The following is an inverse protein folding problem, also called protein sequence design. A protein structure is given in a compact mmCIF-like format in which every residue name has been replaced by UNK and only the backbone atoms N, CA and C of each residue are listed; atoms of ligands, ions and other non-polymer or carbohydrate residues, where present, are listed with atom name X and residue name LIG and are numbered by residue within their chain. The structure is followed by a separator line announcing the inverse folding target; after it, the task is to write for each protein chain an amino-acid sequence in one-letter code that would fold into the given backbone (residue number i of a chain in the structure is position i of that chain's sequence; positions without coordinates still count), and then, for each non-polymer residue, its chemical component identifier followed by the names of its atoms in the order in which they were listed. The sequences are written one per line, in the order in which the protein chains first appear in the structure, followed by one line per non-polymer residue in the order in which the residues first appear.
data_IF_531199605422
#
_entry.id   IF_531199605422
#
_cell.length_a   1.000
_cell.length_b   1.000
_cell.length_c   1.000
_cell.angle_alpha   90.00
_cell.angle_beta   90.00
_cell.angle_gamma   90.00
#
_symmetry.space_group_name_H-M   'P 1'
#
loop_
_entity.id
_entity.type
_entity.pdbx_description
1 polymer ?
#
# COMPACT_ATOMS: atom_id res chain seq x y z
N UNK A 1 -8.14 -9.24 84.61
CA UNK A 1 -6.60 -8.64 83.89
C UNK A 1 -6.55 -10.28 83.64
N UNK A 2 -7.09 -10.14 81.69
CA UNK A 2 -6.76 -11.93 81.14
C UNK A 2 -6.29 -10.78 79.96
N UNK A 3 -4.90 -11.01 79.40
CA UNK A 3 -4.45 -10.19 78.09
C UNK A 3 -4.56 -11.66 77.16
N UNK A 4 -5.31 -11.31 76.78
CA UNK A 4 -5.60 -11.77 74.78
C UNK A 4 -4.54 -11.87 74.49
N UNK A 5 -3.62 -12.58 74.14
CA UNK A 5 -2.67 -12.96 72.92
C UNK A 5 -3.52 -12.85 71.44
N UNK A 6 -3.70 -12.04 70.78
CA UNK A 6 -4.07 -11.54 69.52
C UNK A 6 -2.40 -12.48 68.70
N UNK A 7 -2.58 -13.52 68.60
CA UNK A 7 -1.52 -14.30 67.19
C UNK A 7 -2.53 -13.80 65.68
N UNK A 8 -2.09 -12.62 65.55
CA UNK A 8 -1.59 -11.91 64.29
C UNK A 8 -1.22 -13.49 63.25
N UNK A 9 -2.02 -13.91 63.11
CA UNK A 9 -2.36 -14.61 61.81
C UNK A 9 -1.84 -14.12 60.79
N UNK A 10 -0.26 -14.32 60.04
CA UNK A 10 0.15 -13.70 59.33
C UNK A 10 -0.01 -14.32 57.47
N UNK A 11 -1.42 -13.49 56.77
CA UNK A 11 -1.82 -14.05 55.97
C UNK A 11 -1.17 -14.28 55.18
N UNK A 12 -0.42 -15.39 54.43
CA UNK A 12 0.31 -16.18 53.59
C UNK A 12 -0.46 -15.25 52.34
N UNK A 13 0.60 -14.02 51.97
CA UNK A 13 -0.14 -13.06 50.67
C UNK A 13 0.02 -14.81 49.35
N UNK A 14 -1.29 -15.12 48.77
CA UNK A 14 -0.59 -16.41 48.00
C UNK A 14 -0.05 -15.44 47.05
N UNK A 15 0.03 -14.42 46.56
CA UNK A 15 0.48 -13.99 45.12
C UNK A 15 1.78 -13.45 45.67
N UNK A 16 2.88 -13.37 46.84
CA UNK A 16 4.23 -13.59 47.39
C UNK A 16 4.20 -12.06 47.44
N UNK A 17 3.85 -11.00 47.28
CA UNK A 17 4.29 -9.64 47.58
C UNK A 17 3.63 -8.93 46.05
N UNK A 18 3.48 -10.12 45.18
CA UNK A 18 3.15 -9.20 43.38
C UNK A 18 2.12 -8.55 44.03
N UNK A 19 2.05 -7.34 43.44
CA UNK A 19 1.11 -6.16 43.59
C UNK A 19 1.17 -5.99 41.88
N UNK A 20 -0.20 -5.53 41.68
CA UNK A 20 -0.28 -5.11 40.17
C UNK A 20 -0.15 -3.36 40.01
N UNK A 21 0.56 -3.05 39.27
CA UNK A 21 1.02 -1.48 38.83
C UNK A 21 -0.45 -0.95 39.59
N UNK A 22 0.04 0.04 40.55
CA UNK A 22 -0.98 0.87 41.52
C UNK A 22 -1.44 1.54 40.23
N UNK A 23 -2.94 2.14 40.43
CA UNK A 23 -3.61 2.51 39.81
C UNK A 23 -3.06 4.42 40.02
N UNK A 24 -2.16 5.01 39.28
CA UNK A 24 -1.54 6.27 39.72
C UNK A 24 -2.75 6.70 40.09
N UNK A 25 -3.11 7.48 41.33
CA UNK A 25 -3.98 8.13 42.09
C UNK A 25 -4.40 9.90 41.99
N UNK A 26 -2.99 9.54 40.72
CA UNK A 26 -3.21 11.49 39.97
C UNK A 26 -3.65 11.55 39.01
N UNK A 27 -4.41 10.76 38.26
CA UNK A 27 -4.90 10.80 37.26
C UNK A 27 -5.62 9.82 37.10
N UNK A 28 -6.08 8.47 37.65
CA UNK A 28 -7.19 7.90 37.73
C UNK A 28 -7.41 6.43 36.28
N UNK A 29 -6.87 6.87 35.36
CA UNK A 29 -6.72 6.20 34.45
C UNK A 29 -6.22 4.56 34.30
N UNK A 30 -7.28 3.60 34.59
CA UNK A 30 -6.83 2.39 33.73
C UNK A 30 -6.71 2.47 32.03
N UNK A 31 -5.28 1.44 32.26
CA UNK A 31 -5.00 1.77 30.98
C UNK A 31 -6.18 1.31 29.85
N UNK A 32 -6.29 1.61 28.91
CA UNK A 32 -7.32 1.27 27.47
C UNK A 32 -6.55 0.34 26.70
N UNK A 33 -7.11 -0.79 26.34
CA UNK A 33 -6.65 -1.43 25.35
C UNK A 33 -6.35 -1.66 24.05
N UNK A 34 -6.43 0.22 23.73
CA UNK A 34 -5.33 0.64 22.35
C UNK A 34 -4.38 1.26 23.25
N UNK A 35 -4.31 1.88 23.87
CA UNK A 35 -3.43 1.98 24.33
C UNK A 35 -2.19 1.08 24.99
N UNK A 36 -3.08 -0.05 25.35
CA UNK A 36 -2.03 -1.36 25.80
C UNK A 36 -1.21 -1.68 24.33
N UNK A 37 -2.24 -1.93 23.48
CA UNK A 37 -1.84 -1.81 21.91
C UNK A 37 -0.73 -1.37 21.39
N UNK A 38 -0.82 -0.08 21.54
CA UNK A 38 -0.10 1.04 21.15
C UNK A 38 1.37 0.61 21.68
N UNK A 39 1.35 0.80 23.00
CA UNK A 39 2.97 0.74 23.59
C UNK A 39 3.18 -0.99 23.51
N UNK A 40 2.74 -1.59 22.78
CA UNK A 40 3.07 -2.69 22.56
C UNK A 40 3.39 -2.59 21.09
N UNK A 41 3.02 -2.13 19.98
CA UNK A 41 3.37 -1.81 18.56
C UNK A 41 4.72 -0.54 19.23
N UNK A 42 4.68 0.21 19.93
CA UNK A 42 6.13 0.88 20.19
C UNK A 42 6.91 -0.03 20.02
N UNK A 43 7.17 -0.76 21.46
CA UNK A 43 8.01 -1.41 21.69
C UNK A 43 8.66 -2.51 20.67
N UNK A 44 7.49 -2.81 20.07
CA UNK A 44 8.00 -3.58 18.86
C UNK A 44 8.77 -3.26 17.64
N UNK A 45 8.26 -1.95 17.64
CA UNK A 45 9.21 -1.18 16.15
C UNK A 45 10.54 -0.81 16.79
N UNK A 46 10.84 -0.61 17.95
CA UNK A 46 11.75 -0.11 18.14
C UNK A 46 12.98 -0.83 18.13
N UNK A 47 12.48 -2.11 19.49
CA UNK A 47 13.56 -3.48 18.92
C UNK A 47 13.90 -3.69 17.64
N UNK A 48 12.88 -3.64 16.52
CA UNK A 48 12.75 -3.78 15.08
C UNK A 48 13.67 -2.86 14.61
N UNK A 49 13.92 -1.35 14.76
CA UNK A 49 15.02 -0.62 14.79
C UNK A 49 16.66 -0.97 15.12
N UNK A 50 16.23 -1.43 16.40
CA UNK A 50 17.71 -1.41 17.01
C UNK A 50 18.01 -2.95 16.46
N UNK A 51 17.07 -3.71 15.99
CA UNK A 51 17.80 -5.46 15.34
C UNK A 51 18.28 -4.42 13.92
N UNK A 52 17.95 -3.30 13.75
CA UNK A 52 18.17 -3.35 11.69
C UNK A 52 19.59 -2.35 11.94
N UNK A 53 19.56 -1.34 13.18
CA UNK A 53 20.94 -0.69 12.96
C UNK A 53 22.27 -1.75 13.74
N UNK A 54 21.79 -2.60 14.14
CA UNK A 54 22.48 -3.79 14.88
C UNK A 54 23.34 -2.66 16.28
N UNK A 55 22.03 -1.86 17.10
CA UNK A 55 22.21 -1.63 18.22
C UNK A 55 22.36 -2.57 19.47
N UNK A 56 22.95 -2.87 20.10
CA UNK A 56 23.19 -3.24 21.44
C UNK A 56 22.79 -2.63 22.81
N UNK A 57 21.63 -2.52 23.57
CA UNK A 57 21.12 -2.44 24.51
C UNK A 57 22.50 -2.01 25.55
N UNK A 58 22.81 -0.65 25.79
CA UNK A 58 23.71 -0.44 26.81
C UNK A 58 24.13 -0.71 28.02
N UNK A 59 22.89 -1.10 28.62
CA UNK A 59 22.33 -1.50 30.22
C UNK A 59 23.42 -3.37 30.39
N UNK A 60 23.29 -3.75 29.23
CA UNK A 60 23.46 -4.96 28.66
C UNK A 60 25.01 -5.06 28.29
N UNK A 61 25.71 -3.60 27.99
CA UNK A 61 27.23 -4.12 27.55
C UNK A 61 27.85 -4.70 28.52
N UNK A 62 27.87 -5.72 28.76
CA UNK A 62 29.04 -6.25 29.73
C UNK A 62 30.47 -6.08 28.61
N UNK A 63 31.40 -7.30 28.64
CA UNK A 63 32.39 -7.23 28.13
C UNK A 63 32.47 -7.56 26.79
N UNK A 64 33.64 -7.49 25.89
CA UNK A 64 33.95 -7.29 24.43
C UNK A 64 33.13 -9.22 23.85
N UNK A 65 33.48 -9.69 24.88
CA UNK A 65 32.97 -11.39 24.64
C UNK A 65 31.34 -11.71 24.78
N UNK A 66 30.86 -10.67 25.75
CA UNK A 66 29.71 -10.99 25.92
C UNK A 66 28.23 -9.82 25.35
N UNK A 67 29.03 -8.68 24.44
CA UNK A 67 28.98 -8.41 23.18
C UNK A 67 28.76 -8.89 21.95
N UNK A 68 29.86 -9.84 21.67
CA UNK A 68 29.68 -10.53 20.70
C UNK A 68 28.95 -11.64 20.64
N UNK A 69 28.54 -12.60 21.83
CA UNK A 69 27.56 -13.44 22.02
C UNK A 69 26.24 -12.69 21.82
N UNK A 70 26.11 -11.42 22.53
CA UNK A 70 24.60 -10.38 22.28
C UNK A 70 24.52 -9.99 20.97
N UNK A 71 25.41 -9.44 19.99
CA UNK A 71 25.48 -9.78 18.65
C UNK A 71 25.34 -10.82 18.01
N UNK A 72 25.48 -11.88 18.44
CA UNK A 72 25.04 -13.21 17.94
C UNK A 72 23.69 -13.84 18.24
N UNK A 73 23.21 -13.49 19.54
CA UNK A 73 22.14 -14.00 19.80
C UNK A 73 21.14 -12.76 18.74
N UNK A 74 21.12 -11.24 18.68
CA UNK A 74 20.31 -10.53 17.94
C UNK A 74 20.21 -10.41 16.25
N UNK A 75 20.94 -11.68 16.12
CA UNK A 75 21.30 -11.97 14.52
C UNK A 75 19.81 -13.11 14.92
N UNK A 76 19.75 -13.90 15.77
CA UNK A 76 18.98 -15.11 15.73
C UNK A 76 17.67 -14.46 16.50
N UNK A 77 17.54 -13.29 16.91
CA UNK A 77 15.63 -12.43 17.16
C UNK A 77 15.02 -12.30 15.86
N UNK A 78 13.99 -12.55 15.88
CA UNK A 78 13.22 -12.49 14.66
C UNK A 78 12.29 -11.50 14.64
N UNK A 79 13.05 -10.30 13.48
CA UNK A 79 12.49 -8.92 13.86
C UNK A 79 11.04 -9.13 13.65
N UNK A 80 9.81 -8.09 14.52
CA UNK A 80 8.71 -8.00 14.81
C UNK A 80 7.81 -7.01 13.49
N UNK A 81 8.50 -5.94 12.63
CA UNK A 81 7.93 -5.45 12.00
C UNK A 81 8.85 -5.61 10.37
N UNK A 82 9.55 -6.45 10.47
CA UNK A 82 10.11 -6.65 9.28
C UNK A 82 10.47 -8.23 8.61
N UNK A 83 10.78 -8.70 7.45
CA UNK A 83 11.43 -9.87 7.26
C UNK A 83 12.09 -10.14 5.65
N UNK A 84 13.34 -10.75 5.72
CA UNK A 84 14.29 -10.72 4.08
C UNK A 84 13.27 -11.87 3.38
N UNK A 85 13.30 -11.59 2.20
CA UNK A 85 12.25 -12.02 1.15
C UNK A 85 13.38 -13.45 0.82
N UNK A 86 14.84 -13.07 1.24
CA UNK A 86 15.39 -14.05 1.08
C UNK A 86 16.09 -14.36 2.69
N UNK A 87 15.87 -15.61 3.22
CA UNK A 87 16.64 -15.51 4.56
C UNK A 87 18.18 -15.55 4.71
N UNK A 88 19.05 -15.22 3.36
CA UNK A 88 20.56 -15.04 3.84
C UNK A 88 20.98 -13.35 2.72
N UNK A 89 19.84 -13.34 2.51
CA UNK A 89 20.23 -11.52 1.48
C UNK A 89 18.97 -10.54 1.87
N UNK A 90 19.51 -9.95 2.12
CA UNK A 90 18.58 -8.66 2.35
C UNK A 90 18.41 -7.81 1.50
N UNK A 91 18.40 -7.71 0.41
CA UNK A 91 18.57 -6.99 -0.79
C UNK A 91 16.82 -6.18 -0.66
N UNK A 92 16.07 -7.07 -1.11
CA UNK A 92 14.52 -6.99 -0.41
C UNK A 92 14.23 -7.35 0.98
N UNK A 93 13.11 -6.55 1.13
CA UNK A 93 12.81 -6.76 2.78
C UNK A 93 11.38 -6.75 2.76
N UNK A 94 10.53 -7.38 3.10
CA UNK A 94 9.26 -7.47 3.23
C UNK A 94 9.06 -6.26 5.05
N UNK A 95 7.63 -5.42 5.00
CA UNK A 95 8.15 -4.79 6.36
C UNK A 95 6.49 -4.65 6.73
N UNK A 96 6.11 -4.78 7.59
CA UNK A 96 4.98 -4.86 8.69
C UNK A 96 4.38 -4.36 9.36
N UNK A 97 3.02 -3.29 9.07
CA UNK A 97 2.42 -2.58 10.04
C UNK A 97 1.91 -3.83 10.88
N UNK A 98 2.09 -3.74 12.08
CA UNK A 98 1.59 -4.73 13.46
C UNK A 98 0.87 -3.80 14.05
N UNK A 99 -0.11 -4.54 14.66
CA UNK A 99 -1.07 -4.14 15.50
C UNK A 99 -2.13 -5.01 16.18
N UNK A 100 -1.70 -5.38 17.75
CA UNK A 100 -1.97 -6.60 18.89
C UNK A 100 -1.77 -7.56 18.05
N UNK A 101 -0.49 -8.00 17.83
CA UNK A 101 0.13 -9.30 16.95
C UNK A 101 -0.48 -9.33 15.97
N UNK A 102 -1.22 -8.86 15.21
CA UNK A 102 -1.77 -9.09 13.48
C UNK A 102 -0.84 -7.63 12.62
N UNK A 103 -0.50 -8.43 11.34
CA UNK A 103 -0.30 -7.83 10.19
C UNK A 103 -1.54 -6.86 9.84
N UNK A 104 -1.75 -5.37 9.74
CA UNK A 104 -2.74 -4.14 8.93
C UNK A 104 -2.28 -4.36 7.87
N UNK A 105 -1.13 -3.96 7.67
CA UNK A 105 -0.59 -3.41 6.25
C UNK A 105 0.88 -3.85 6.30
N UNK A 106 1.36 -4.39 5.08
CA UNK A 106 2.47 -4.39 4.45
C UNK A 106 2.82 -4.27 2.88
N UNK A 107 4.24 -3.97 2.91
CA UNK A 107 4.63 -3.65 1.63
C UNK A 107 5.78 -4.79 1.63
N UNK A 108 6.06 -5.08 0.30
CA UNK A 108 6.82 -6.40 -0.35
C UNK A 108 7.66 -5.91 -0.90
N UNK A 109 8.77 -6.34 -0.71
CA UNK A 109 9.98 -6.17 -1.62
C UNK A 109 10.16 -5.27 -2.02
N UNK A 110 10.59 -4.41 -0.50
CA UNK A 110 11.41 -3.06 -0.34
C UNK A 110 12.56 -3.04 -0.43
N UNK A 111 13.52 -2.26 -1.00
CA UNK A 111 15.08 -2.20 -1.04
C UNK A 111 15.46 -2.16 0.00
N UNK A 112 16.59 -2.48 0.37
CA UNK A 112 17.61 -2.69 1.52
C UNK A 112 17.80 -1.17 2.24
N UNK A 113 18.18 -0.23 1.33
CA UNK A 113 18.43 1.45 1.34
C UNK A 113 17.32 1.74 1.67
N UNK A 114 15.91 1.37 1.60
CA UNK A 114 14.82 2.57 1.79
C UNK A 114 14.27 1.53 3.10
N UNK A 115 14.47 0.64 3.37
CA UNK A 115 13.71 0.04 4.89
C UNK A 115 13.44 0.46 5.91
N UNK A 116 15.10 1.36 6.13
CA UNK A 116 15.24 2.06 7.70
C UNK A 116 14.26 3.03 7.47
N UNK A 117 13.63 4.04 6.76
CA UNK A 117 13.39 4.85 6.23
C UNK A 117 11.84 4.58 6.47
N UNK A 118 11.24 3.38 5.96
CA UNK A 118 9.93 3.17 5.94
C UNK A 118 9.79 2.48 7.73
N UNK A 119 10.84 2.02 8.60
CA UNK A 119 11.01 1.91 9.70
C UNK A 119 10.68 3.23 10.53
N UNK A 120 10.97 3.93 10.92
CA UNK A 120 11.27 5.34 11.02
C UNK A 120 9.97 5.21 10.90
N UNK A 121 9.10 5.67 9.31
CA UNK A 121 8.14 6.19 9.30
C UNK A 121 6.75 5.30 10.10
N UNK A 122 6.99 4.18 10.61
CA UNK A 122 6.00 3.17 11.41
C UNK A 122 6.25 4.07 12.54
N UNK A 123 7.31 4.27 13.09
CA UNK A 123 7.57 4.49 14.68
C UNK A 123 7.08 5.94 14.79
N UNK A 124 7.14 6.89 13.69
CA UNK A 124 6.90 8.48 13.71
C UNK A 124 4.77 7.89 13.81
N UNK A 125 4.74 7.32 12.61
CA UNK A 125 3.13 6.88 12.48
C UNK A 125 2.51 6.54 13.77
N UNK A 126 3.31 5.45 14.86
CA UNK A 126 2.48 5.27 15.64
C UNK A 126 2.56 6.24 16.73
N UNK A 127 3.58 7.09 17.24
CA UNK A 127 3.59 8.31 17.89
C UNK A 127 2.72 8.95 17.91
N UNK A 128 2.48 9.39 16.66
CA UNK A 128 1.08 9.95 16.39
C UNK A 128 -0.70 9.75 16.87
N UNK A 129 -0.55 8.70 16.91
CA UNK A 129 -2.12 7.80 17.52
C UNK A 129 -2.30 8.22 18.69
N UNK A 130 -3.68 9.50 18.69
CA UNK A 130 -4.01 9.73 19.90
C UNK A 130 -4.84 8.33 20.37
N UNK A 131 -4.41 8.32 21.81
CA UNK A 131 -5.32 7.02 22.22
C UNK A 131 -6.62 7.45 22.91
N UNK A 132 -7.01 8.71 23.19
CA UNK A 132 -8.00 9.23 23.54
C UNK A 132 -9.47 9.52 22.63
N UNK A 133 -8.69 9.62 21.34
CA UNK A 133 -9.57 10.54 20.22
C UNK A 133 -8.52 9.97 18.97
N UNK A 134 -8.85 8.99 18.26
CA UNK A 134 -8.00 8.29 17.67
C UNK A 134 -8.78 8.58 16.02
N UNK A 135 -7.73 8.91 15.45
CA UNK A 135 -8.26 9.64 13.61
C UNK A 135 -8.66 8.14 12.95
N UNK A 136 -10.29 8.07 13.20
CA UNK A 136 -11.07 7.60 12.54
C UNK A 136 -11.37 8.08 11.18
N UNK A 137 -10.79 9.18 10.32
CA UNK A 137 -10.63 9.34 9.17
C UNK A 137 -9.09 8.11 8.36
N UNK A 138 -8.38 8.36 9.06
CA UNK A 138 -7.72 7.56 8.54
C UNK A 138 -7.48 5.41 7.97
N UNK A 139 -7.59 5.31 7.46
CA UNK A 139 -7.87 3.47 6.92
C UNK A 139 -6.97 2.50 7.79
N UNK A 140 -5.24 3.14 7.98
CA UNK A 140 -4.65 1.86 8.98
C UNK A 140 -5.36 2.12 10.14
N UNK A 141 -5.63 3.74 10.77
CA UNK A 141 -5.96 3.75 12.84
C UNK A 141 -7.18 3.52 12.78
N UNK A 142 -8.09 3.16 11.44
CA UNK A 142 -9.32 2.59 11.52
C UNK A 142 -9.45 1.02 11.92
N UNK A 143 -8.01 0.39 11.05
CA UNK A 143 -8.01 -1.19 10.82
C UNK A 143 -7.56 -0.96 12.36
N UNK A 144 -6.57 -1.05 12.94
CA UNK A 144 -5.74 -0.47 14.13
C UNK A 144 -7.18 -1.11 15.62
N UNK A 145 -8.11 0.10 15.32
CA UNK A 145 -9.09 0.29 15.87
C UNK A 145 -9.42 -0.75 16.47
N UNK A 146 -10.26 -1.26 15.53
CA UNK A 146 -11.25 -2.29 15.33
C UNK A 146 -10.55 -3.86 15.88
N UNK A 147 -9.13 -3.81 15.55
CA UNK A 147 -8.47 -4.96 15.61
C UNK A 147 -8.65 -5.07 17.13
N UNK A 148 -8.14 -4.10 17.83
CA UNK A 148 -7.86 -3.86 19.65
C UNK A 148 -9.71 -3.87 19.77
N UNK A 149 -10.85 -3.61 19.35
CA UNK A 149 -12.11 -4.05 19.59
C UNK A 149 -12.34 -5.02 19.78
N UNK A 150 -12.10 -5.96 18.55
CA UNK A 150 -12.34 -7.89 17.59
C UNK A 150 -12.10 -7.91 18.92
N UNK A 151 -10.42 -7.83 19.18
CA UNK A 151 -9.33 -8.59 20.56
C UNK A 151 -10.51 -8.69 21.90
N UNK A 152 -11.02 -7.67 22.30
CA UNK A 152 -11.51 -7.22 23.51
C UNK A 152 -13.14 -7.11 23.72
N UNK A 153 -13.55 -8.02 22.83
CA UNK A 153 -15.17 -7.59 22.78
C UNK A 153 -15.88 -6.36 22.59
N UNK A 154 -15.60 -5.19 22.06
CA UNK A 154 -15.81 -4.18 22.14
C UNK A 154 -16.46 -3.40 20.79
N UNK A 155 -17.46 -2.43 20.90
CA UNK A 155 -17.79 -2.12 19.39
C UNK A 155 -16.50 -1.70 18.51
N UNK A 156 -16.48 -2.49 17.46
CA UNK A 156 -15.84 -1.63 16.35
C UNK A 156 -16.45 -0.70 15.54
N UNK A 157 -15.49 0.48 14.93
CA UNK A 157 -15.96 1.15 13.82
C UNK A 157 -15.94 0.82 12.54
N UNK A 158 -17.79 1.38 12.30
CA UNK A 158 -17.76 0.91 10.82
C UNK A 158 -17.24 1.60 9.62
N UNK A 159 -16.40 0.57 8.77
CA UNK A 159 -15.46 0.88 8.04
C UNK A 159 -15.88 2.09 6.60
N UNK A 160 -16.02 3.14 5.91
CA UNK A 160 -16.47 3.38 5.08
C UNK A 160 -16.61 3.36 4.31
N UNK A 161 -17.12 3.13 2.45
CA UNK A 161 -16.67 2.40 1.73
C UNK A 161 -15.77 3.24 0.86
N UNK A 162 -15.26 4.66 1.39
CA UNK A 162 -14.78 5.48 0.68
C UNK A 162 -13.48 5.88 1.83
N UNK A 163 -12.52 4.93 1.78
CA UNK A 163 -11.39 5.26 3.06
C UNK A 163 -10.30 5.35 2.09
N UNK A 164 -10.23 6.50 1.16
CA UNK A 164 -9.13 6.75 0.19
C UNK A 164 -7.95 7.38 1.25
N UNK A 165 -6.85 6.60 1.22
CA UNK A 165 -5.74 7.62 2.25
C UNK A 165 -5.45 8.85 1.30
N UNK A 166 -5.99 10.02 2.24
CA UNK A 166 -5.65 11.32 1.67
C UNK A 166 -3.94 11.48 2.02
N UNK A 167 -2.76 11.63 0.95
CA UNK A 167 -1.73 11.86 1.43
C UNK A 167 -1.66 13.33 1.92
N UNK A 168 -2.39 14.17 2.12
CA UNK A 168 -2.24 15.72 2.82
C UNK A 168 -2.96 15.77 3.94
N UNK A 169 -3.97 14.97 3.81
CA UNK A 169 -4.27 14.76 5.70
C UNK A 169 -3.62 13.28 6.15
N UNK A 170 -3.40 12.59 5.63
CA UNK A 170 -3.06 10.96 6.28
C UNK A 170 -1.07 10.90 6.24
N UNK A 171 -1.19 10.20 7.48
CA UNK A 171 0.54 10.22 7.34
C UNK A 171 0.39 8.71 6.91
N UNK A 172 1.46 8.73 6.30
CA UNK A 172 1.63 7.44 5.65
C UNK A 172 2.55 6.67 6.44
N UNK A 173 2.17 5.27 7.11
CA UNK A 173 2.92 4.43 7.78
C UNK A 173 4.04 4.00 7.38
N UNK A 174 4.51 4.24 6.44
CA UNK A 174 5.57 3.73 5.97
C UNK A 174 6.73 4.96 4.94
N UNK A 175 5.89 5.93 5.19
CA UNK A 175 6.96 7.38 5.10
C UNK A 175 6.91 7.50 3.02
N UNK A 176 5.96 7.03 2.68
CA UNK A 176 6.30 6.47 1.36
C UNK A 176 7.08 6.02 0.21
N UNK A 177 7.46 4.70 1.63
CA UNK A 177 8.42 3.48 1.34
C UNK A 177 7.65 2.87 0.59
N UNK A 178 7.21 2.27 -0.40
CA UNK A 178 6.64 1.10 -1.21
C UNK A 178 7.39 0.03 -1.62
N UNK A 179 7.08 -1.26 -1.82
CA UNK A 179 8.09 -1.97 -2.71
C UNK A 179 7.45 -2.37 -3.82
N UNK A 180 7.86 -3.54 -4.20
CA UNK A 180 7.72 -3.84 -5.67
C UNK A 180 6.63 -4.65 -6.18
N UNK A 181 5.99 -5.22 -5.33
CA UNK A 181 4.53 -5.55 -5.24
C UNK A 181 3.29 -4.83 -5.37
N UNK A 182 3.66 -4.11 -4.54
CA UNK A 182 2.65 -3.46 -4.27
C UNK A 182 1.75 -2.76 -5.90
N UNK A 183 2.81 -2.23 -6.50
CA UNK A 183 2.57 -1.99 -8.01
C UNK A 183 2.18 -2.77 -8.79
N UNK A 184 2.64 -4.28 -8.92
CA UNK A 184 2.04 -5.53 -9.95
C UNK A 184 0.79 -5.43 -9.66
N UNK A 185 -0.43 -5.10 -8.95
CA UNK A 185 -1.55 -5.61 -8.93
C UNK A 185 -2.64 -4.03 -8.93
N UNK A 186 -1.87 -2.98 -9.26
CA UNK A 186 -2.38 -1.61 -9.48
C UNK A 186 -2.60 -1.68 -10.98
N UNK A 187 -3.94 -1.54 -11.00
CA UNK A 187 -4.98 -1.54 -12.72
C UNK A 187 -4.21 -0.45 -13.70
N UNK A 188 -4.06 1.21 -12.90
CA UNK A 188 -3.86 2.50 -13.41
C UNK A 188 -2.35 1.76 -13.80
N UNK A 189 -1.01 1.54 -13.50
CA UNK A 189 -0.29 0.95 -13.49
C UNK A 189 0.03 0.36 -14.98
N UNK A 190 -1.26 -0.72 -14.50
CA UNK A 190 -0.76 -1.69 -15.89
C UNK A 190 -1.40 -0.72 -16.53
N UNK A 191 -2.06 -0.31 -17.07
CA UNK A 191 -2.89 1.08 -18.29
C UNK A 191 -1.54 1.77 -18.94
N UNK A 192 -1.18 2.18 -17.80
CA UNK A 192 0.37 3.24 -18.22
C UNK A 192 0.90 2.15 -18.96
N UNK A 193 1.47 1.36 -18.25
CA UNK A 193 2.49 0.51 -19.10
C UNK A 193 2.21 0.34 -20.37
N UNK A 194 1.26 -0.32 -20.90
CA UNK A 194 0.39 -0.56 -21.86
C UNK A 194 0.32 0.71 -22.64
N UNK A 195 -0.32 1.88 -22.52
CA UNK A 195 0.26 2.82 -22.89
C UNK A 195 1.31 3.42 -23.66
N UNK A 196 2.57 3.64 -22.71
CA UNK A 196 3.57 3.54 -22.71
C UNK A 196 4.38 2.75 -23.70
N UNK A 197 3.79 1.18 -23.88
CA UNK A 197 4.78 0.36 -24.81
C UNK A 197 4.09 0.47 -26.17
N UNK A 198 2.60 0.96 -26.06
CA UNK A 198 1.56 1.53 -27.56
C UNK A 198 2.02 2.35 -28.07
N UNK A 199 2.77 3.88 -27.04
CA UNK A 199 3.50 5.24 -27.41
C UNK A 199 4.99 4.73 -27.87
N UNK A 200 5.89 3.95 -27.33
CA UNK A 200 6.94 3.99 -28.37
C UNK A 200 6.63 2.87 -29.29
N UNK A 201 5.96 1.91 -29.55
CA UNK A 201 5.69 1.84 -30.81
C UNK A 201 5.16 2.45 -31.81
N UNK A 202 4.11 3.86 -31.34
CA UNK A 202 4.13 5.08 -32.33
C UNK A 202 4.74 5.43 -32.54
N UNK A 203 5.93 5.82 -31.96
CA UNK A 203 7.46 6.92 -31.92
C UNK A 203 7.80 5.80 -33.10
N UNK A 204 8.28 4.98 -32.98
CA UNK A 204 9.04 3.77 -33.99
C UNK A 204 8.35 4.34 -34.95
N UNK A 205 7.30 3.83 -35.28
CA UNK A 205 6.73 3.42 -36.59
C UNK A 205 6.84 5.17 -37.25
N UNK A 206 6.78 6.22 -36.43
CA UNK A 206 6.83 7.63 -37.27
C UNK A 206 8.15 7.76 -37.83
N UNK A 207 9.49 6.86 -36.88
CA UNK A 207 11.08 6.86 -37.24
C UNK A 207 10.97 6.04 -38.81
N UNK A 208 9.84 5.01 -38.86
CA UNK A 208 10.36 3.77 -39.79
C UNK A 208 9.44 4.43 -41.64
N UNK A 209 8.73 5.89 -41.30
CA UNK A 209 8.14 6.42 -42.56
C UNK A 209 8.99 6.49 -43.49
N UNK A 210 10.45 7.60 -43.33
CA UNK A 210 11.29 7.33 -44.29
C UNK A 210 12.12 6.22 -44.86
N UNK A 211 11.51 5.10 -44.21
CA UNK A 211 12.44 3.90 -44.80
C UNK A 211 12.05 3.17 -45.75
N UNK A 212 11.96 2.50 -46.68
CA UNK A 212 11.53 1.74 -48.25
C UNK A 212 10.94 0.56 -47.20
N UNK A 213 9.41 0.14 -47.33
CA UNK A 213 8.99 -0.76 -47.08
C UNK A 213 9.77 -2.10 -46.95
N UNK A 214 10.70 -2.21 -47.92
CA UNK A 214 11.52 -3.94 -47.64
C UNK A 214 12.38 -3.82 -46.57
N UNK A 215 12.96 -2.93 -46.34
CA UNK A 215 14.12 -2.39 -45.06
C UNK A 215 12.70 -2.11 -43.59
N UNK A 216 11.74 -1.91 -43.68
CA UNK A 216 11.10 -1.75 -42.21
C UNK A 216 11.16 -2.89 -41.71
N UNK A 217 10.92 -2.71 -40.07
CA UNK A 217 10.98 -3.86 -39.23
C UNK A 217 9.55 -4.62 -39.60
N UNK A 218 9.37 -5.82 -39.56
CA UNK A 218 8.25 -6.59 -39.42
C UNK A 218 7.70 -6.15 -38.16
N UNK A 219 7.31 -5.75 -37.50
CA UNK A 219 6.31 -4.99 -36.31
C UNK A 219 5.54 -3.98 -37.13
N UNK A 220 6.26 -2.95 -37.38
CA UNK A 220 5.68 -1.40 -38.20
C UNK A 220 5.02 -2.11 -39.37
N UNK A 221 5.36 -3.58 -39.96
CA UNK A 221 4.73 -3.39 -41.43
C UNK A 221 3.33 -3.70 -40.96
N UNK A 222 3.12 -4.91 -39.84
CA UNK A 222 1.94 -5.35 -40.03
C UNK A 222 0.69 -5.22 -38.65
N UNK A 223 1.12 -4.21 -37.56
CA UNK A 223 0.31 -3.54 -36.76
C UNK A 223 0.57 -1.80 -37.24
N UNK A 224 -1.09 -1.15 -36.71
CA UNK A 224 -1.13 0.28 -36.99
C UNK A 224 -0.97 0.81 -35.78
N UNK A 225 -0.40 2.11 -35.89
CA UNK A 225 0.02 2.64 -34.28
C UNK A 225 -1.17 3.37 -33.77
N UNK A 226 -1.09 3.16 -32.78
CA UNK A 226 -2.82 3.63 -31.85
C UNK A 226 -2.94 5.32 -31.50
N UNK A 227 -1.73 6.13 -31.22
CA UNK A 227 -1.03 7.22 -30.83
C UNK A 227 -1.16 8.10 -32.45
N UNK A 228 -0.95 7.47 -33.56
CA UNK A 228 -1.09 8.55 -34.65
C UNK A 228 -1.52 7.73 -35.82
N UNK A 229 -2.40 8.33 -36.76
CA UNK A 229 -3.04 7.74 -37.84
C UNK A 229 -3.02 9.30 -38.91
N UNK A 230 -2.94 8.57 -40.35
CA UNK A 230 -2.88 9.56 -41.15
C UNK A 230 -4.01 11.09 -41.25
N UNK A 231 -3.96 12.03 -41.08
CA UNK A 231 -5.34 12.42 -41.39
C UNK A 231 -6.02 12.33 -42.79
N UNK A 232 -5.24 12.34 -43.98
CA UNK A 232 -5.68 12.09 -45.26
C UNK A 232 -5.36 10.94 -45.83
N UNK A 233 -5.99 10.62 -46.99
CA UNK A 233 -5.36 8.96 -47.02
C UNK A 233 -4.27 8.83 -48.47
N UNK A 234 -4.41 10.69 -48.88
CA UNK A 234 -3.25 10.77 -49.83
C UNK A 234 -1.98 11.18 -49.87
N UNK A 235 -2.32 11.68 -48.43
CA UNK A 235 -0.83 12.92 -47.70
C UNK A 235 0.31 12.28 -46.54
N UNK A 236 1.10 11.95 -46.67
CA UNK A 236 1.65 11.48 -45.66
C UNK A 236 2.48 12.38 -44.92
N UNK A 237 1.98 13.79 -45.29
CA UNK A 237 2.85 15.13 -44.38
C UNK A 237 2.17 15.15 -43.15
N UNK A 238 0.48 14.52 -43.46
CA UNK A 238 -0.58 15.40 -42.04
C UNK A 238 -1.18 14.26 -41.51
N UNK A 239 -1.07 14.06 -40.24
CA UNK A 239 -1.12 12.97 -38.69
C UNK A 239 -2.60 13.40 -38.02
N UNK A 240 -3.34 12.80 -37.52
CA UNK A 240 -3.80 12.92 -36.30
C UNK A 240 -3.46 12.23 -35.33
N UNK A 241 -3.33 13.00 -34.18
CA UNK A 241 -2.50 12.58 -33.27
C UNK A 241 -3.50 12.36 -32.01
N UNK A 242 -3.41 10.92 -31.43
CA UNK A 242 -4.70 10.58 -30.79
C UNK A 242 -3.99 10.11 -29.22
N UNK A 243 -4.10 11.30 -27.89
CA UNK A 243 -3.98 10.73 -26.51
C UNK A 243 -4.64 9.44 -26.41
N UNK A 244 -3.70 8.27 -26.23
CA UNK A 244 -4.58 6.87 -26.58
C UNK A 244 -4.31 5.86 -24.94
N UNK A 245 -5.26 5.59 -24.45
CA UNK A 245 -5.33 4.84 -23.37
C UNK A 245 -5.78 3.25 -23.93
N UNK A 246 -5.67 2.13 -22.77
CA UNK A 246 -6.55 1.15 -22.85
C UNK A 246 -7.95 1.57 -22.19
N UNK A 247 -8.99 1.39 -23.59
CA UNK A 247 -10.42 1.57 -23.53
C UNK A 247 -10.42 2.59 -24.50
N UNK A 248 -9.38 2.78 -25.09
CA UNK A 248 -9.67 4.21 -26.69
C UNK A 248 -8.91 5.72 -26.11
N UNK A 249 -9.06 6.39 -27.30
CA UNK A 249 -8.65 7.89 -27.28
C UNK A 249 -9.06 8.73 -26.31
N UNK A 250 -8.76 9.62 -25.58
CA UNK A 250 -9.39 10.49 -24.69
C UNK A 250 -9.39 11.89 -25.27
N UNK A 251 -8.48 12.08 -26.26
CA UNK A 251 -8.14 14.02 -27.15
C UNK A 251 -7.52 13.37 -28.16
N UNK A 252 -7.96 14.11 -29.19
CA UNK A 252 -7.24 14.22 -30.89
C UNK A 252 -6.97 15.62 -31.20
N UNK A 253 -5.93 15.52 -31.91
CA UNK A 253 -5.72 16.84 -32.46
C UNK A 253 -5.54 16.32 -33.78
N UNK A 254 -6.01 17.24 -34.94
CA UNK A 254 -6.28 16.38 -36.38
C UNK A 254 -4.79 17.62 -37.52
N UNK A 255 -5.12 16.70 -38.49
CA UNK A 255 -4.08 17.97 -39.47
C UNK A 255 -2.78 18.33 -38.93
N UNK A 256 -2.30 17.74 -38.20
CA UNK A 256 -0.92 18.04 -37.47
C UNK A 256 0.58 17.52 -38.31
N UNK A 257 1.03 18.32 -38.82
CA UNK A 257 1.86 18.12 -39.43
C UNK A 257 3.23 17.29 -39.03
N UNK A 258 3.91 16.13 -39.72
CA UNK A 258 5.15 15.21 -39.58
C UNK A 258 5.69 15.30 -38.01
N UNK A 259 6.48 16.15 -38.91
CA UNK A 259 7.21 16.92 -37.27
C UNK A 259 6.95 17.39 -35.81
N UNK A 260 5.34 18.09 -36.18
CA UNK A 260 5.05 18.75 -34.81
C UNK A 260 4.06 17.44 -33.93
N UNK A 261 3.93 15.99 -34.98
CA UNK A 261 3.26 14.67 -34.47
C UNK A 261 4.42 13.86 -33.59
N UNK A 262 5.38 13.97 -34.49
CA UNK A 262 6.66 13.56 -33.75
C UNK A 262 7.07 13.83 -32.41
N UNK A 263 7.26 15.83 -32.33
CA UNK A 263 6.95 16.37 -31.03
C UNK A 263 5.81 15.93 -30.23
N UNK A 264 4.63 15.78 -30.04
CA UNK A 264 3.52 15.49 -29.82
C UNK A 264 3.47 14.37 -29.25
N UNK A 265 4.56 13.27 -29.59
CA UNK A 265 4.61 11.70 -29.20
C UNK A 265 5.44 11.86 -28.16
N UNK A 266 6.54 12.62 -28.26
CA UNK A 266 7.95 12.85 -27.24
C UNK A 266 7.42 13.56 -26.28
N UNK A 267 6.21 14.69 -26.93
CA UNK A 267 5.96 15.67 -25.10
C UNK A 267 4.66 14.27 -24.27
N UNK A 268 4.20 13.26 -25.10
CA UNK A 268 2.58 12.41 -24.33
C UNK A 268 4.14 11.59 -23.38
N UNK A 269 5.08 11.27 -24.32
CA UNK A 269 6.52 10.04 -23.69
C UNK A 269 6.45 10.91 -21.87
N UNK A 270 6.87 11.83 -22.14
CA UNK A 270 7.68 12.81 -20.97
C UNK A 270 6.17 13.03 -19.73
N UNK A 271 5.09 13.06 -20.35
CA UNK A 271 4.42 13.22 -19.88
C UNK A 271 3.62 12.13 -18.87
N UNK A 272 3.59 10.55 -19.54
CA UNK A 272 3.74 9.81 -18.82
C UNK A 272 4.60 9.22 -18.05
N UNK A 273 5.81 9.53 -18.31
CA UNK A 273 7.12 9.60 -16.98
C UNK A 273 7.00 10.04 -15.69
N UNK A 274 6.18 10.98 -15.54
CA UNK A 274 6.10 12.04 -14.66
C UNK A 274 4.69 11.64 -13.71
N UNK A 275 3.50 10.89 -14.07
CA UNK A 275 2.37 10.67 -13.63
C UNK A 275 2.94 9.74 -12.51
N UNK A 276 2.55 10.21 -11.15
CA UNK A 276 2.56 9.54 -10.40
C UNK A 276 1.72 8.63 -9.76
N UNK A 277 2.23 6.98 -10.32
CA UNK A 277 1.24 6.29 -10.41
C UNK A 277 0.55 5.54 -9.03
N UNK A 278 0.91 6.02 -7.93
CA UNK A 278 0.58 5.92 -6.48
C UNK A 278 -0.22 6.40 -6.15
N UNK A 279 0.42 7.86 -6.07
CA UNK A 279 -0.93 9.07 -5.76
C UNK A 279 -1.02 10.23 -7.41
N UNK A 280 -2.25 9.28 -8.04
CA UNK A 280 -2.02 10.85 -9.32
C UNK A 280 -2.91 11.47 -8.97
N UNK A 281 -2.46 12.52 -9.42
CA UNK A 281 -2.39 13.76 -9.59
C UNK A 281 -4.17 14.08 -10.00
N UNK A 282 -5.31 14.18 -9.26
CA UNK A 282 -6.48 14.67 -9.34
C UNK A 282 -6.73 15.87 -10.03
N UNK A 283 -6.00 16.94 -9.68
CA UNK A 283 -6.09 18.21 -9.77
C UNK A 283 -5.70 18.39 -10.75
N UNK A 284 -4.92 17.82 -11.98
CA UNK A 284 -4.51 17.37 -13.15
C UNK A 284 -6.06 16.53 -14.12
N UNK A 285 -6.63 17.79 -14.93
CA UNK A 285 -7.75 16.83 -15.77
C UNK A 285 -7.63 15.65 -16.45
N UNK A 286 -6.35 15.71 -17.23
CA UNK A 286 -5.84 14.64 -17.93
C UNK A 286 -5.14 13.18 -17.37
N UNK A 287 -4.67 13.53 -16.13
CA UNK A 287 -4.74 12.06 -15.14
C UNK A 287 -6.02 11.96 -14.82
N UNK A 288 -6.95 12.57 -14.29
CA UNK A 288 -8.09 12.42 -13.76
C UNK A 288 -8.95 11.55 -14.79
N UNK A 289 -9.03 12.17 -16.19
CA UNK A 289 -9.30 11.24 -16.86
C UNK A 289 -9.48 10.11 -17.14
N UNK A 290 -7.67 9.90 -17.54
CA UNK A 290 -7.10 8.42 -17.57
C UNK A 290 -7.44 7.56 -16.54
N UNK A 291 -7.44 7.73 -15.08
CA UNK A 291 -7.62 7.47 -14.25
C UNK A 291 -9.58 6.71 -14.35
N UNK A 292 -10.26 7.38 -14.05
CA UNK A 292 -11.50 7.27 -14.56
C UNK A 292 -11.85 6.57 -15.77
N UNK A 293 -11.23 6.38 -16.81
CA UNK A 293 -11.30 5.62 -18.03
C UNK A 293 -10.76 3.79 -17.69
N UNK A 294 -9.71 4.15 -16.77
CA UNK A 294 -9.48 2.52 -16.26
C UNK A 294 -10.09 1.87 -14.95
N UNK A 295 -10.85 2.62 -14.69
CA UNK A 295 -12.02 2.47 -13.61
C UNK A 295 -13.05 1.40 -14.52
N UNK A 296 -13.60 2.57 -15.23
CA UNK A 296 -14.79 2.07 -16.51
C UNK A 296 -14.41 1.04 -16.54
N UNK A 297 -12.91 0.86 -17.39
CA UNK A 297 -13.02 0.05 -18.46
C UNK A 297 -12.62 -1.19 -17.63
N UNK A 298 -11.96 -1.68 -16.48
CA UNK A 298 -11.34 -2.93 -15.81
C UNK A 298 -12.87 -2.95 -14.18
N UNK A 299 -13.58 -2.36 -14.46
CA UNK A 299 -14.96 -2.36 -13.78
C UNK A 299 -15.45 -4.16 -13.94
N UNK A 300 -15.51 -4.71 -12.73
CA UNK A 300 -16.14 -6.03 -12.85
C UNK A 300 -17.73 -6.17 -13.62
N UNK A 301 -17.78 -6.83 -14.85
CA UNK A 301 -18.60 -6.93 -15.31
C UNK A 301 -19.15 -8.48 -14.80
N UNK A 302 -20.59 -8.79 -15.50
CA UNK A 302 -20.68 -9.99 -15.38
C UNK A 302 -20.30 -11.12 -16.11
N UNK A 303 -19.36 -11.83 -15.43
CA UNK A 303 -18.70 -13.20 -16.03
C UNK A 303 -19.68 -13.90 -15.94
N UNK A 304 -19.15 -14.87 -17.74
CA UNK A 304 -20.21 -15.77 -18.02
C UNK A 304 -21.18 -17.05 -16.90
N UNK A 305 -21.02 -16.75 -15.27
CA UNK A 305 -21.51 -17.59 -14.49
C UNK A 305 -22.37 -16.84 -13.43
N UNK A 306 -23.34 -15.51 -13.71
CA UNK A 306 -24.13 -15.02 -13.05
C UNK A 306 -24.05 -14.68 -11.42
N UNK A 307 -22.86 -14.58 -11.02
CA UNK A 307 -22.62 -13.89 -9.50
C UNK A 307 -22.76 -12.36 -9.89
N UNK A 308 -24.46 -11.92 -8.99
CA UNK A 308 -24.49 -10.47 -8.86
C UNK A 308 -24.13 -9.86 -7.74
N UNK A 309 -23.57 -10.44 -7.28
CA UNK A 309 -22.66 -10.00 -5.77
C UNK A 309 -21.19 -9.49 -6.53
N UNK A 310 -20.64 -10.07 -7.29
CA UNK A 310 -19.72 -9.51 -7.89
C UNK A 310 -19.45 -8.03 -8.83
N UNK A 311 -20.38 -7.63 -8.92
CA UNK A 311 -20.84 -6.34 -9.80
C UNK A 311 -20.22 -5.12 -9.02
N UNK A 312 -19.97 -4.24 -9.50
CA UNK A 312 -19.48 -2.94 -8.35
C UNK A 312 -20.84 -2.77 -7.95
N UNK A 313 -20.91 -2.03 -6.44
CA UNK A 313 -21.87 -1.75 -5.65
C UNK A 313 -22.76 -0.26 -5.89
N UNK A 314 -22.19 0.33 -7.44
CA UNK A 314 -23.79 1.30 -7.91
C UNK A 314 -24.25 0.34 -9.28
N UNK A 315 -24.12 -1.31 -9.07
CA UNK A 315 -24.71 -2.20 -10.25
C UNK A 315 -25.24 -3.10 -9.16
N UNK A 316 -25.07 -2.82 -7.91
CA UNK A 316 -26.27 -3.92 -6.68
C UNK A 316 -25.16 -4.74 -6.20
N UNK A 317 -23.89 -4.81 -6.66
CA UNK A 317 -23.10 -5.96 -6.10
C UNK A 317 -22.41 -5.59 -4.85
N UNK A 318 -21.07 -5.85 -4.84
CA UNK A 318 -19.62 -5.58 -3.22
C UNK A 318 -18.58 -5.47 -4.06
N UNK A 319 -18.45 -5.55 -5.32
CA UNK A 319 -16.93 -5.20 -5.49
C UNK A 319 -16.80 -3.52 -5.11
N UNK A 320 -15.69 -2.91 -4.84
CA UNK A 320 -15.81 -1.64 -4.96
C UNK A 320 -14.22 -1.19 -5.86
N UNK A 321 -14.02 0.05 -5.84
CA UNK A 321 -12.74 0.94 -6.61
C UNK A 321 -11.59 1.07 -5.65
N UNK A 322 -10.65 0.77 -5.22
CA UNK A 322 -9.51 0.79 -4.12
C UNK A 322 -8.98 2.13 -4.68
N UNK A 323 -9.04 3.21 -4.00
CA UNK A 323 -8.52 4.52 -4.37
C UNK A 323 -6.55 4.23 -3.81
N UNK A 324 -6.33 3.35 -2.46
CA UNK A 324 -5.12 2.83 -1.95
C UNK A 324 -4.39 2.09 -3.37
N UNK A 325 -5.37 1.48 -3.65
CA UNK A 325 -4.57 0.36 -4.49
C UNK A 325 -5.15 0.46 -6.35
N UNK A 326 -5.42 1.71 -6.44
CA UNK A 326 -5.64 1.76 -7.59
C UNK A 326 -6.45 0.31 -8.49
N UNK A 327 -7.08 0.00 -8.17
CA UNK A 327 -7.70 -1.73 -8.98
C UNK A 327 -9.49 -2.14 -8.10
N UNK A 328 -9.73 -2.59 -8.93
CA UNK A 328 -11.30 -3.21 -8.17
C UNK A 328 -10.83 -4.16 -7.64
N UNK A 329 -10.95 -4.40 -6.41
CA UNK A 329 -11.07 -5.26 -4.91
C UNK A 329 -12.45 -6.19 -5.17
N UNK A 330 -12.48 -7.10 -5.44
CA UNK A 330 -13.80 -8.15 -5.74
C UNK A 330 -13.87 -8.93 -4.81
N UNK A 331 -15.22 -9.64 -4.42
CA UNK A 331 -15.18 -10.55 -3.60
C UNK A 331 -14.69 -12.26 -4.35
N UNK A 332 -14.60 -13.32 -3.43
CA UNK A 332 -14.45 -14.30 -4.08
C UNK A 332 -15.21 -15.51 -3.42
N UNK A 333 -15.57 -16.35 -4.39
CA UNK A 333 -16.29 -17.77 -3.67
C UNK A 333 -14.90 -18.34 -2.73
N UNK A 334 -15.69 -18.86 -1.28
CA UNK A 334 -14.65 -19.79 -0.76
C UNK A 334 -15.11 -20.93 -1.51
N UNK A 335 -14.19 -21.52 -1.79
CA UNK A 335 -13.56 -23.29 -2.62
C UNK A 335 -14.22 -24.09 -1.76
N UNK A 336 -14.35 -24.33 -0.34
CA UNK A 336 -13.95 -24.89 0.95
C UNK A 336 -16.33 -24.91 0.85
N UNK A 337 -16.64 -23.54 1.43
CA UNK A 337 -18.33 -23.47 1.21
C UNK A 337 -19.10 -23.24 0.69
N UNK A 338 -18.67 -22.89 -0.73
CA UNK A 338 -19.32 -22.37 -2.22
C UNK A 338 -20.00 -21.20 -2.05
N UNK A 339 -19.77 -20.48 -0.24
CA UNK A 339 -20.23 -18.90 0.00
C UNK A 339 -19.50 -17.86 -0.82
N UNK A 340 -20.20 -17.07 -1.27
CA UNK A 340 -19.53 -15.69 -1.62
C UNK A 340 -18.93 -14.69 -0.25
N UNK A 341 -17.85 -14.42 -0.63
CA UNK A 341 -17.07 -13.91 0.74
C UNK A 341 -17.29 -12.48 -0.19
N UNK A 342 -17.63 -11.39 0.45
CA UNK A 342 -17.38 -10.06 0.13
C UNK A 342 -16.15 -9.44 -0.20
N UNK A 343 -15.76 -9.07 -0.43
CA UNK A 343 -14.36 -7.90 -0.38
C UNK A 343 -14.35 -7.29 0.65
N UNK A 344 -12.88 -7.20 1.57
CA UNK A 344 -12.89 -6.52 2.52
C UNK A 344 -12.72 -5.07 2.25
N UNK A 345 -13.29 -4.60 2.99
CA UNK A 345 -13.38 -2.81 3.02
C UNK A 345 -12.16 -2.52 3.46
N UNK A 346 -11.82 -1.21 2.48
CA UNK A 346 -10.90 0.00 2.95
C UNK A 346 -9.36 -0.58 2.60
N UNK A 347 -9.23 -1.93 1.67
CA UNK A 347 -7.97 -2.61 0.97
C UNK A 347 -7.69 -1.53 -0.11
#
# INVERSE_FOLDING_TARGET
MVKENESQRRRTDPFGGIRGSEINNESGKMLTPFEVDLQEALTGIQKSLDIWDGKIDPRRAGNIRERIKQKTQMKNETPFNWKSVKEYDRSLVDIYLRWSNKTIRSQKNVPEKQVRVALVGLLAFYKKINVMSPDLSHPDIIRCFNTTAKNYGLEGFKIPTDLAFNPERHIDPFAGVRGNNALSKNQFKKDLDVAVEELDFSIGYMDQLDIPTYRKEYRYKKRKPKFVKRSFKTSDSYYQVDLWWPGGSLQSLNNVPINKARMALVSMRSFFEKIDIQNPDFNDETVQSLYMKTRERTEPKDLTNNNPEIKSIEKGGTSYWSNLTHRWVKGKLDKKSGRFVAPEKGL
#
